data_IF_727115309725
#
_entry.id   IF_727115309725
#
_cell.length_a   1.000
_cell.length_b   1.000
_cell.length_c   1.000
_cell.angle_alpha   90.00
_cell.angle_beta   90.00
_cell.angle_gamma   90.00
#
_symmetry.space_group_name_H-M   'P 1'
#
loop_
_entity.id
_entity.type
_entity.pdbx_description
1 polymer ?
#
# COMPACT_ATOMS: atom_id res chain seq x y z
N UNK A 1 5.10 0.10 14.17
CA UNK A 1 3.88 1.41 13.67
C UNK A 1 2.98 1.02 12.56
N UNK A 2 1.62 1.45 12.89
CA UNK A 2 0.50 1.40 11.85
C UNK A 2 0.22 2.38 10.84
N UNK A 3 0.48 2.00 9.43
CA UNK A 3 -0.11 3.16 8.85
C UNK A 3 -0.92 2.91 7.44
N UNK A 4 -1.93 3.93 7.24
CA UNK A 4 -3.52 3.50 7.14
C UNK A 4 -3.70 4.59 5.70
N UNK A 5 -2.99 3.91 4.64
CA UNK A 5 -2.89 4.83 3.02
C UNK A 5 -4.68 4.68 2.75
N UNK A 6 -5.22 5.38 2.13
CA UNK A 6 -6.70 5.11 1.02
C UNK A 6 -6.21 5.35 0.09
N UNK A 7 -5.34 5.75 -0.60
CA UNK A 7 -4.14 6.10 -2.56
C UNK A 7 -4.38 4.08 -2.33
N UNK A 8 -4.66 3.89 -3.89
CA UNK A 8 -4.21 2.32 -4.14
C UNK A 8 -3.36 2.23 -4.61
N UNK A 9 -3.00 3.06 -5.25
CA UNK A 9 -1.24 2.99 -6.21
C UNK A 9 0.09 3.29 -5.33
N UNK A 10 0.12 3.48 -4.14
CA UNK A 10 0.58 4.01 -2.93
C UNK A 10 0.51 2.93 -1.98
N UNK A 11 -0.52 1.93 -1.96
CA UNK A 11 -0.33 0.97 -1.39
C UNK A 11 -0.34 -0.22 -1.90
N UNK A 12 0.04 -0.49 -3.40
CA UNK A 12 0.58 -1.52 -3.89
C UNK A 12 1.95 -1.07 -4.08
N UNK A 13 2.68 -0.21 -4.45
CA UNK A 13 3.85 -0.04 -4.12
C UNK A 13 4.49 -0.58 -2.93
N UNK A 14 3.95 -0.30 -1.60
CA UNK A 14 4.19 -0.48 -0.82
C UNK A 14 4.34 -2.13 -0.32
N UNK A 15 3.20 -2.73 -0.85
CA UNK A 15 3.25 -3.94 -0.53
C UNK A 15 4.10 -4.48 -1.57
N UNK A 16 4.56 -4.35 -2.83
CA UNK A 16 5.24 -4.42 -3.62
C UNK A 16 6.66 -5.00 -3.20
N UNK A 17 7.18 -3.70 -1.95
CA UNK A 17 8.42 -3.53 -1.81
C UNK A 17 8.16 -4.26 -0.16
N UNK A 18 7.30 -4.98 0.13
CA UNK A 18 7.50 -5.86 1.36
C UNK A 18 6.73 -5.07 2.67
N UNK A 19 6.38 -4.32 2.66
CA UNK A 19 5.57 -3.76 3.87
C UNK A 19 4.59 -4.87 4.00
N UNK A 20 4.18 -5.46 5.29
CA UNK A 20 3.08 -6.16 5.76
C UNK A 20 1.80 -5.47 5.89
N UNK A 21 1.24 -6.03 4.88
CA UNK A 21 -0.32 -5.56 5.13
C UNK A 21 -0.99 -6.14 5.97
N UNK A 22 -1.62 -5.76 6.88
CA UNK A 22 -2.50 -6.54 7.78
C UNK A 22 -3.71 -6.52 7.66
N UNK A 23 -4.33 -5.80 7.11
CA UNK A 23 -6.03 -5.69 7.40
C UNK A 23 -6.15 -4.30 6.08
N UNK A 24 -7.30 -4.33 5.73
CA UNK A 24 -8.38 -3.33 5.42
C UNK A 24 -9.43 -2.98 6.28
N UNK A 25 -9.88 -1.35 6.36
CA UNK A 25 -10.82 -0.59 6.98
C UNK A 25 -11.73 -0.21 6.20
N UNK A 26 -12.68 0.06 6.74
CA UNK A 26 -14.19 0.91 5.81
C UNK A 26 -14.50 2.24 6.75
N UNK A 27 -14.01 3.37 6.09
CA UNK A 27 -13.97 4.72 6.78
C UNK A 27 -14.96 5.91 6.19
N UNK A 28 -15.88 5.77 6.31
CA UNK A 28 -16.75 6.78 5.48
C UNK A 28 -17.21 5.85 4.15
N UNK A 29 -16.75 6.35 3.15
CA UNK A 29 -16.77 5.60 1.71
C UNK A 29 -15.32 5.16 1.21
N UNK A 30 -14.24 5.62 2.27
CA UNK A 30 -12.85 5.42 1.94
C UNK A 30 -12.36 3.65 2.19
N UNK A 31 -11.90 2.99 1.70
CA UNK A 31 -11.30 1.71 1.81
C UNK A 31 -9.66 2.03 2.53
N UNK A 32 -9.68 1.50 3.68
CA UNK A 32 -7.89 2.17 3.97
C UNK A 32 -7.25 1.07 4.12
N UNK A 33 -6.02 0.89 3.52
CA UNK A 33 -5.21 -0.28 3.91
C UNK A 33 -4.37 -0.16 4.98
N UNK A 34 -4.48 -1.00 5.68
CA UNK A 34 -3.58 -1.41 7.20
C UNK A 34 -2.32 -1.56 6.64
N UNK A 35 -1.29 -0.97 6.76
CA UNK A 35 0.10 -1.61 7.06
C UNK A 35 0.99 -1.53 8.46
N UNK A 36 2.20 -2.29 8.80
CA UNK A 36 3.14 -2.57 9.95
C UNK A 36 3.71 -2.12 9.28
N UNK A 37 4.93 -0.83 10.24
CA UNK A 37 6.15 -0.74 9.71
C UNK A 37 6.73 -0.60 10.97
N UNK A 38 7.64 -2.05 11.06
CA UNK A 38 8.16 -2.34 12.68
C UNK A 38 9.09 -1.28 12.92
N UNK A 39 9.98 -0.58 11.71
CA UNK A 39 11.04 0.03 12.44
C UNK A 39 10.28 1.92 12.64
N UNK A 40 9.15 1.94 11.60
CA UNK A 40 8.76 3.32 11.76
C UNK A 40 9.73 4.27 10.66
N UNK A 41 10.38 3.78 10.03
CA UNK A 41 11.34 4.45 8.81
C UNK A 41 11.10 4.35 7.56
N UNK A 42 10.76 2.63 6.92
CA UNK A 42 11.01 2.03 6.39
C UNK A 42 9.49 2.48 5.10
N UNK A 43 8.71 2.86 5.81
CA UNK A 43 7.65 3.90 4.97
C UNK A 43 7.88 5.25 4.66
N UNK A 44 8.78 5.98 5.52
CA UNK A 44 9.31 7.24 5.20
C UNK A 44 10.24 6.94 3.79
N UNK A 45 10.87 6.16 3.71
CA UNK A 45 11.71 6.20 2.97
C UNK A 45 11.42 5.73 1.52
N UNK A 46 10.72 4.83 1.76
CA UNK A 46 9.79 4.79 -0.15
C UNK A 46 8.11 6.16 0.07
N UNK A 47 7.91 6.58 0.88
CA UNK A 47 7.17 7.42 0.43
C UNK A 47 7.89 8.85 -0.51
N UNK A 48 9.30 9.00 -0.19
CA UNK A 48 9.94 9.57 -0.54
C UNK A 48 10.37 9.47 -1.40
N UNK A 49 10.98 8.23 -2.49
CA UNK A 49 11.39 7.15 -3.30
C UNK A 49 9.37 7.64 -3.97
N UNK A 50 8.93 7.53 -3.77
CA UNK A 50 8.08 6.96 -5.19
C UNK A 50 7.20 8.32 -5.54
N UNK A 51 7.20 9.32 -4.36
CA UNK A 51 6.61 10.72 -4.68
C UNK A 51 7.58 11.60 -5.64
N UNK A 52 9.25 10.87 -5.59
CA UNK A 52 9.98 11.70 -6.38
C UNK A 52 10.52 11.37 -7.61
N UNK A 53 9.63 9.98 -8.48
CA UNK A 53 9.44 9.53 -8.96
C UNK A 53 11.04 8.60 -9.06
N UNK A 54 11.50 8.56 -8.51
CA UNK A 54 12.91 7.33 -8.14
C UNK A 54 12.28 5.77 -7.98
N UNK A 55 11.29 5.34 -7.39
CA UNK A 55 10.67 4.11 -7.05
C UNK A 55 10.45 3.10 -8.50
N UNK A 56 11.59 1.86 -8.41
CA UNK A 56 11.32 1.29 -9.61
C UNK A 56 10.25 -0.30 -8.85
N UNK A 57 9.97 -0.73 -9.32
CA UNK A 57 9.25 -2.06 -9.73
C UNK A 57 9.24 -2.59 -10.56
N UNK A 58 8.98 -4.09 -10.11
CA UNK A 58 8.58 -5.02 -11.92
C UNK A 58 7.20 -5.09 -11.77
N UNK A 59 7.19 -4.63 -13.21
CA UNK A 59 5.79 -4.37 -13.63
C UNK A 59 4.83 -5.06 -13.35
N UNK A 60 5.38 -6.71 -13.25
CA UNK A 60 3.98 -7.87 -13.06
C UNK A 60 3.58 -7.46 -12.04
N UNK A 61 4.72 -7.40 -10.74
CA UNK A 61 4.60 -7.85 -9.48
C UNK A 61 3.87 -6.68 -8.87
N UNK A 62 3.65 -5.57 -9.52
CA UNK A 62 3.15 -4.27 -9.26
C UNK A 62 1.53 -4.17 -10.04
N UNK A 63 1.41 -4.63 -10.84
CA UNK A 63 0.29 -4.75 -11.43
C UNK A 63 -0.62 -6.31 -10.73
N UNK A 64 0.07 -7.00 -10.12
CA UNK A 64 -0.93 -7.91 -9.46
C UNK A 64 -1.38 -7.50 -8.21
N UNK A 65 -0.23 -6.54 -7.73
CA UNK A 65 -0.67 -6.39 -6.28
C UNK A 65 -1.93 -5.49 -6.89
N UNK A 66 -1.94 -4.23 -7.67
CA UNK A 66 -3.09 -3.31 -7.97
C UNK A 66 -4.72 -4.77 -8.22
N UNK A 67 -4.26 -5.44 -8.21
CA UNK A 67 -5.53 -6.24 -8.88
C UNK A 67 -5.94 -6.94 -7.67
N UNK A 68 -4.69 -7.79 -6.62
CA UNK A 68 -5.05 -8.15 -5.22
C UNK A 68 -5.94 -7.13 -4.72
N UNK A 69 -5.25 -5.81 -4.37
CA UNK A 69 -5.65 -4.54 -3.56
C UNK A 69 -7.38 -3.98 -4.19
N UNK A 70 -7.46 -3.98 -5.02
CA UNK A 70 -8.74 -3.62 -5.78
C UNK A 70 -9.47 -4.65 -5.30
N UNK A 71 -9.25 -5.98 -5.47
CA UNK A 71 -10.28 -7.09 -5.11
C UNK A 71 -10.79 -7.26 -3.43
N UNK A 72 -10.01 -6.46 -2.81
CA UNK A 72 -9.74 -6.60 -1.07
C UNK A 72 -10.94 -4.93 -1.02
N UNK A 73 -10.40 -3.92 -1.77
CA UNK A 73 -11.94 -2.89 -1.77
C UNK A 73 -13.14 -3.85 -1.97
N UNK A 74 -13.37 -4.33 -3.04
CA UNK A 74 -14.65 -4.93 -3.52
C UNK A 74 -15.11 -5.72 -2.39
N UNK A 75 -14.31 -6.27 -1.91
CA UNK A 75 -14.90 -7.76 -0.24
C UNK A 75 -15.08 -6.59 1.33
N UNK A 76 -14.28 -5.23 1.09
CA UNK A 76 -14.60 -4.56 2.09
C UNK A 76 -15.22 -3.74 2.70
N UNK A 77 -16.19 -3.26 1.05
CA UNK A 77 -17.33 -2.58 0.47
C UNK A 77 -18.42 -3.34 0.48
#
# INVERSE_FOLDING_TARGET
MIYKPSDLYWAAFLKVAGVPLKDTEKENRKVLFVFEDPGGSVIKDLKEDFFMDRAKVQALSYSQSLKALKALIYQTT
#
